data_IF_102188609763
#
_entry.id   IF_102188609763
#
_cell.length_a   1.000
_cell.length_b   1.000
_cell.length_c   1.000
_cell.angle_alpha   90.00
_cell.angle_beta   90.00
_cell.angle_gamma   90.00
#
_symmetry.space_group_name_H-M   'P 1'
#
loop_
_entity.id
_entity.type
_entity.pdbx_description
1 polymer ?
#
# COMPACT_ATOMS: atom_id res chain seq x y z
N UNK A 1 57.30 8.37 8.71
CA UNK A 1 56.74 8.29 10.37
C UNK A 1 55.42 8.68 10.26
N UNK A 2 54.79 7.49 11.49
CA UNK A 2 54.98 6.93 12.38
C UNK A 2 53.93 5.21 12.18
N UNK A 3 54.18 4.29 12.39
CA UNK A 3 53.89 2.92 12.51
C UNK A 3 53.34 3.12 13.65
N UNK A 4 51.87 2.30 13.63
CA UNK A 4 51.62 1.25 15.05
C UNK A 4 50.69 0.29 14.30
N UNK A 5 51.60 -0.86 13.80
CA UNK A 5 50.66 -2.45 14.16
C UNK A 5 50.53 -3.04 15.38
N UNK A 6 49.80 -3.41 15.91
CA UNK A 6 49.51 -4.57 16.70
C UNK A 6 48.53 -5.72 16.55
N UNK A 7 48.25 -6.78 15.83
CA UNK A 7 47.60 -7.28 16.22
C UNK A 7 47.50 -8.22 17.75
N UNK A 8 46.18 -8.52 17.76
CA UNK A 8 46.27 -9.60 18.84
C UNK A 8 44.70 -10.48 18.24
N UNK A 9 45.34 -11.72 18.10
CA UNK A 9 44.57 -12.73 17.62
C UNK A 9 43.84 -13.63 18.65
N UNK A 10 42.82 -13.57 19.21
CA UNK A 10 42.06 -14.36 20.15
C UNK A 10 40.93 -15.21 19.59
N UNK A 11 41.23 -17.04 19.92
CA UNK A 11 40.90 -18.10 19.20
C UNK A 11 39.32 -17.55 19.61
N UNK A 12 38.27 -18.44 18.53
CA UNK A 12 37.04 -19.01 18.60
C UNK A 12 36.56 -19.95 19.96
N UNK A 13 35.91 -19.75 20.80
CA UNK A 13 34.96 -20.41 21.55
C UNK A 13 33.50 -19.94 21.24
N UNK A 14 32.99 -20.73 20.70
CA UNK A 14 31.52 -21.13 20.44
C UNK A 14 30.74 -21.30 21.56
N UNK A 15 29.99 -20.30 22.38
CA UNK A 15 28.96 -20.44 23.18
C UNK A 15 27.80 -20.34 22.89
N UNK A 16 26.72 -21.52 22.18
CA UNK A 16 25.49 -21.48 22.84
C UNK A 16 24.76 -21.39 23.49
N UNK A 17 23.79 -20.27 23.82
CA UNK A 17 22.64 -20.06 24.76
C UNK A 17 22.83 -20.65 26.12
N UNK A 18 22.86 -19.75 27.19
CA UNK A 18 22.05 -19.43 28.30
C UNK A 18 22.14 -17.98 28.77
N UNK A 19 20.98 -17.62 28.83
CA UNK A 19 20.44 -16.41 29.38
C UNK A 19 20.48 -16.58 30.82
N UNK A 20 21.28 -15.95 31.39
CA UNK A 20 21.52 -16.00 32.93
C UNK A 20 22.35 -14.62 33.44
N UNK A 21 21.94 -13.75 34.48
CA UNK A 21 22.76 -12.57 34.52
C UNK A 21 23.58 -13.27 35.53
N UNK A 22 24.91 -12.97 35.43
CA UNK A 22 26.17 -12.64 36.12
C UNK A 22 25.97 -11.86 37.05
N UNK A 23 26.13 -12.21 38.42
CA UNK A 23 26.66 -11.09 39.44
C UNK A 23 28.11 -11.42 40.34
N UNK A 24 29.24 -10.82 40.12
CA UNK A 24 30.52 -10.73 40.99
C UNK A 24 30.19 -10.91 42.09
N UNK A 25 30.12 -12.14 43.17
CA UNK A 25 30.24 -12.04 44.48
C UNK A 25 32.18 -12.27 44.63
N UNK A 26 32.26 -11.28 45.85
CA UNK A 26 33.98 -11.29 46.13
C UNK A 26 34.43 -12.64 47.15
N UNK A 27 35.15 -13.40 46.67
CA UNK A 27 35.39 -14.67 47.47
C UNK A 27 35.38 -15.81 46.21
N UNK A 28 35.32 -15.69 44.68
CA UNK A 28 35.68 -17.02 44.02
C UNK A 28 35.10 -18.26 43.35
N UNK A 29 33.49 -18.01 44.27
CA UNK A 29 32.30 -18.84 43.43
C UNK A 29 31.32 -17.84 42.53
N UNK A 30 31.23 -18.26 41.46
CA UNK A 30 30.19 -17.78 40.64
C UNK A 30 28.88 -18.65 41.08
N UNK A 31 27.94 -18.29 41.34
CA UNK A 31 26.54 -18.98 41.38
C UNK A 31 25.79 -18.26 40.48
N UNK A 32 25.31 -19.53 39.43
CA UNK A 32 24.81 -18.95 38.61
C UNK A 32 22.97 -19.78 38.91
N UNK A 33 22.30 -18.39 39.38
CA UNK A 33 21.05 -18.41 39.49
C UNK A 33 20.06 -18.61 38.13
N UNK A 34 20.04 -20.08 37.58
CA UNK A 34 18.71 -20.48 36.45
C UNK A 34 17.16 -20.04 36.66
N UNK A 35 16.94 -19.36 35.95
CA UNK A 35 15.71 -18.98 36.53
C UNK A 35 14.50 -19.97 35.48
N UNK A 36 14.38 -20.77 36.29
CA UNK A 36 13.54 -22.19 35.63
C UNK A 36 12.36 -21.47 35.27
N UNK A 37 12.07 -21.16 34.13
CA UNK A 37 10.51 -20.83 33.31
C UNK A 37 9.70 -22.01 33.76
N UNK A 38 8.70 -22.36 34.84
CA UNK A 38 7.71 -23.35 34.67
C UNK A 38 7.89 -23.19 33.55
N UNK A 39 7.12 -24.66 33.05
CA UNK A 39 6.35 -25.33 32.03
C UNK A 39 4.31 -24.40 32.43
N UNK A 40 4.01 -24.48 33.51
CA UNK A 40 2.99 -23.45 33.63
C UNK A 40 3.13 -22.15 32.58
N UNK A 41 3.57 -21.25 32.39
CA UNK A 41 3.63 -20.02 32.04
C UNK A 41 3.53 -20.29 30.29
N UNK A 42 4.08 -21.30 29.85
CA UNK A 42 4.31 -21.72 28.39
C UNK A 42 2.74 -22.08 28.01
N UNK A 43 2.30 -23.08 28.53
CA UNK A 43 0.92 -23.53 28.55
C UNK A 43 -0.35 -22.45 28.81
N UNK A 44 -0.28 -21.29 29.77
CA UNK A 44 -1.10 -20.02 29.79
C UNK A 44 -0.80 -19.35 28.54
N UNK A 45 0.62 -18.99 27.44
CA UNK A 45 0.56 -18.14 26.39
C UNK A 45 0.26 -19.51 25.33
N UNK A 46 0.16 -20.46 25.48
CA UNK A 46 -0.08 -21.31 24.34
C UNK A 46 -1.64 -21.70 24.23
N UNK A 47 -2.46 -21.48 25.20
CA UNK A 47 -3.27 -21.17 25.41
C UNK A 47 -4.57 -19.48 25.09
N UNK A 48 -3.17 -18.90 25.40
CA UNK A 48 -4.00 -17.43 25.06
C UNK A 48 -4.10 -17.36 23.45
N UNK A 49 -2.78 -17.70 22.92
CA UNK A 49 -2.84 -17.91 21.73
C UNK A 49 -3.30 -18.14 20.45
N UNK A 50 -4.08 -19.68 21.05
CA UNK A 50 -5.10 -20.67 20.78
C UNK A 50 -6.51 -19.92 20.60
N UNK A 51 -6.56 -19.37 22.12
CA UNK A 51 -7.93 -18.24 22.12
C UNK A 51 -8.06 -17.07 21.69
N UNK A 52 -6.74 -16.36 21.29
CA UNK A 52 -6.95 -15.26 20.12
C UNK A 52 -7.05 -16.04 18.36
N UNK A 53 -6.79 -17.46 18.27
CA UNK A 53 -6.44 -17.68 16.83
C UNK A 53 -8.00 -18.31 17.00
N UNK A 54 -9.34 -18.77 17.93
CA UNK A 54 -9.86 -19.42 17.79
C UNK A 54 -11.16 -18.02 17.56
N UNK A 55 -10.87 -16.97 17.74
CA UNK A 55 -11.87 -15.74 17.88
C UNK A 55 -11.95 -15.41 16.17
N UNK A 56 -11.49 -16.36 14.89
CA UNK A 56 -11.56 -15.53 13.97
C UNK A 56 -10.60 -14.03 13.46
N UNK A 57 -10.42 -13.56 12.05
CA UNK A 57 -10.69 -12.98 11.80
C UNK A 57 -11.94 -11.63 11.81
N UNK A 58 -11.86 -10.75 12.19
CA UNK A 58 -12.91 -9.59 12.07
C UNK A 58 -13.32 -10.04 10.89
N UNK A 59 -15.26 -10.12 11.13
CA UNK A 59 -15.76 -9.84 10.66
C UNK A 59 -15.63 -8.76 8.93
N UNK A 60 -15.60 -9.21 7.83
CA UNK A 60 -15.74 -8.04 7.13
C UNK A 60 -16.59 -7.81 7.12
N UNK A 61 -17.16 -6.18 6.50
CA UNK A 61 -18.29 -5.92 6.45
C UNK A 61 -18.19 -4.69 4.85
N UNK A 62 -18.58 -4.91 4.26
CA UNK A 62 -19.30 -4.31 2.68
C UNK A 62 -18.96 -2.46 3.39
N UNK A 63 -18.36 -1.79 2.03
CA UNK A 63 -18.62 -0.49 1.94
C UNK A 63 -19.92 -0.24 1.56
N UNK A 64 -20.68 0.64 1.92
CA UNK A 64 -22.34 0.75 1.87
C UNK A 64 -22.44 1.21 0.39
N UNK A 65 -23.11 0.52 -0.81
CA UNK A 65 -23.28 1.09 -1.89
C UNK A 65 -21.85 1.17 -3.17
N UNK A 66 -21.13 0.36 -2.59
CA UNK A 66 -20.04 -0.29 -3.21
C UNK A 66 -20.01 -1.61 -3.71
N UNK A 67 -20.10 -2.11 -5.44
CA UNK A 67 -19.89 -3.25 -5.22
C UNK A 67 -18.92 -4.20 -5.53
N UNK A 68 -17.64 -3.27 -5.74
CA UNK A 68 -15.86 -3.66 -6.06
C UNK A 68 -14.96 -2.89 -5.58
N UNK A 69 -13.98 -3.41 -4.44
CA UNK A 69 -12.92 -2.95 -4.33
C UNK A 69 -11.74 -3.08 -4.44
N UNK A 70 -11.12 -2.34 -5.02
CA UNK A 70 -9.86 -2.36 -5.63
C UNK A 70 -9.21 -1.72 -4.88
N UNK A 71 -7.71 -2.33 -4.57
CA UNK A 71 -6.60 -1.60 -3.78
C UNK A 71 -5.42 -1.53 -3.97
N UNK A 72 -4.62 -0.07 -4.88
CA UNK A 72 -3.79 0.00 -5.22
C UNK A 72 -2.65 0.30 -4.20
N UNK A 73 -1.70 -0.19 -4.07
CA UNK A 73 -0.96 -0.86 -2.57
C UNK A 73 0.34 -0.91 -3.58
N UNK A 74 1.39 -0.53 -2.69
CA UNK A 74 3.24 -0.48 -2.65
C UNK A 74 4.01 -1.49 -1.86
N UNK A 75 5.08 -1.52 -1.78
CA UNK A 75 5.98 -2.15 -0.86
C UNK A 75 6.85 -1.19 -0.09
N UNK A 76 6.59 -0.10 -1.22
CA UNK A 76 7.66 0.97 -0.39
C UNK A 76 7.02 2.46 -1.66
N UNK A 77 7.50 3.40 -0.54
CA UNK A 77 7.13 5.02 -0.85
C UNK A 77 7.55 5.41 -2.19
N UNK A 78 7.61 6.64 -2.81
CA UNK A 78 8.07 6.94 -4.08
C UNK A 78 7.98 6.15 -5.63
N UNK A 79 7.72 5.22 -5.57
CA UNK A 79 6.87 4.36 -6.48
C UNK A 79 5.87 4.88 -7.41
N UNK A 80 5.43 5.70 -6.83
CA UNK A 80 3.84 6.30 -8.05
C UNK A 80 2.70 5.79 -7.58
N UNK A 81 2.26 5.23 -6.62
CA UNK A 81 1.25 4.23 -5.86
C UNK A 81 0.09 5.61 -5.87
N UNK A 82 0.05 6.32 -5.80
CA UNK A 82 -1.03 7.47 -5.68
C UNK A 82 -1.38 8.01 -7.11
N UNK A 83 0.03 8.57 -8.29
CA UNK A 83 -0.64 8.47 -9.37
C UNK A 83 -1.03 7.39 -9.93
N UNK A 84 -0.93 6.36 -9.80
CA UNK A 84 -1.11 4.94 -10.30
C UNK A 84 -2.81 4.99 -9.96
N UNK A 85 -3.12 5.33 -8.50
CA UNK A 85 -4.23 5.30 -7.78
C UNK A 85 -5.72 6.22 -9.02
N UNK A 86 -4.79 7.42 -8.74
CA UNK A 86 -5.73 8.32 -9.85
C UNK A 86 -6.51 7.82 -11.15
N UNK A 87 -4.61 7.84 -11.90
CA UNK A 87 -4.80 7.36 -13.20
C UNK A 87 -6.49 6.26 -13.39
N UNK A 88 -6.27 5.62 -12.62
CA UNK A 88 -6.55 4.18 -12.67
C UNK A 88 -7.88 3.80 -12.44
N UNK A 89 -8.18 4.85 -11.43
CA UNK A 89 -9.81 5.17 -11.23
C UNK A 89 -10.03 6.10 -12.60
N UNK A 90 -9.20 7.24 -13.07
CA UNK A 90 -10.17 8.03 -14.22
C UNK A 90 -10.53 6.90 -15.32
N UNK A 91 -9.49 5.55 -15.54
CA UNK A 91 -8.89 5.08 -16.89
C UNK A 91 -10.05 3.82 -16.49
N UNK A 92 -10.59 3.80 -15.71
CA UNK A 92 -11.54 3.00 -15.25
C UNK A 92 -13.03 3.32 -16.02
N UNK A 93 -13.15 4.39 -15.32
CA UNK A 93 -14.87 5.57 -16.18
C UNK A 93 -14.46 5.68 -17.36
N UNK A 94 -13.41 6.01 -17.89
CA UNK A 94 -12.90 6.57 -19.39
C UNK A 94 -13.02 5.06 -20.27
N UNK A 95 -12.70 3.28 -19.96
CA UNK A 95 -12.83 2.47 -20.45
C UNK A 95 -14.88 2.08 -20.69
N UNK A 96 -15.60 2.88 -19.78
CA UNK A 96 -16.84 2.40 -20.03
C UNK A 96 -17.70 3.49 -18.66
N UNK A 97 -17.72 4.58 -19.32
CA UNK A 97 -18.79 6.04 -19.28
C UNK A 97 -19.87 5.25 -18.16
N UNK A 98 -20.43 4.41 -18.21
CA UNK A 98 -21.68 3.08 -17.17
C UNK A 98 -21.46 3.09 -16.15
N UNK A 99 -20.18 3.01 -15.79
CA UNK A 99 -19.80 2.94 -14.08
C UNK A 99 -19.52 3.91 -13.55
N UNK A 100 -20.06 3.87 -12.21
CA UNK A 100 -19.62 5.03 -11.11
C UNK A 100 -18.50 4.77 -10.76
N UNK A 101 -17.61 5.44 -10.44
CA UNK A 101 -16.17 4.95 -10.23
C UNK A 101 -15.95 6.10 -9.17
N UNK A 102 -14.99 5.63 -7.72
CA UNK A 102 -15.35 6.02 -6.49
C UNK A 102 -13.47 5.83 -6.40
N UNK A 103 -12.59 7.34 -5.87
CA UNK A 103 -11.08 6.84 -5.32
C UNK A 103 -11.24 7.34 -3.74
N UNK A 104 -10.45 6.55 -2.99
CA UNK A 104 -10.23 6.69 -1.13
C UNK A 104 -8.80 6.79 -1.03
N UNK A 105 -8.82 7.75 -0.51
CA UNK A 105 -6.74 7.86 -0.23
C UNK A 105 -6.98 7.86 1.67
N UNK A 106 -6.80 6.69 1.84
CA UNK A 106 -6.34 6.18 3.13
C UNK A 106 -4.59 6.19 2.94
N UNK A 107 -3.76 6.89 2.50
CA UNK A 107 -2.35 7.16 3.04
C UNK A 107 -2.34 8.55 3.94
N UNK A 108 -2.41 7.85 5.21
CA UNK A 108 -2.32 8.75 6.05
C UNK A 108 -1.19 9.88 6.50
N UNK A 109 -0.23 9.28 6.14
CA UNK A 109 1.76 9.55 6.06
C UNK A 109 1.90 10.77 4.95
N UNK A 110 0.89 10.86 3.62
CA UNK A 110 0.99 11.55 2.76
C UNK A 110 -0.09 11.39 1.31
N UNK A 111 -1.27 12.17 2.33
CA UNK A 111 -2.19 12.24 1.26
C UNK A 111 -1.74 13.38 0.28
N UNK A 112 -2.33 12.56 -0.70
CA UNK A 112 -1.88 13.22 -1.87
C UNK A 112 -2.60 13.20 -2.92
N UNK A 113 -4.17 12.90 -3.01
CA UNK A 113 -5.13 13.28 -3.81
C UNK A 113 -5.89 13.87 -3.72
N UNK A 114 -6.11 14.83 -2.97
CA UNK A 114 -6.50 16.19 -3.18
C UNK A 114 -5.98 17.37 -4.24
N UNK A 115 -4.53 17.30 -4.00
CA UNK A 115 -3.67 18.00 -4.79
C UNK A 115 -4.00 17.41 -6.19
N UNK A 116 -3.54 16.07 -6.74
CA UNK A 116 -3.60 14.86 -7.77
C UNK A 116 -5.04 16.05 -8.62
N UNK A 117 -5.95 15.95 -7.76
CA UNK A 117 -7.53 15.60 -8.54
C UNK A 117 -8.39 17.21 -7.98
N UNK A 118 -7.18 17.90 -7.97
CA UNK A 118 -7.44 19.89 -7.89
C UNK A 118 -8.90 19.88 -7.07
N UNK A 119 -8.74 19.33 -5.40
CA UNK A 119 -10.09 19.26 -4.79
C UNK A 119 -9.50 20.02 -3.76
N UNK A 120 -10.40 21.01 -3.29
CA UNK A 120 -10.52 21.95 -2.13
C UNK A 120 -11.54 21.87 -1.55
N UNK A 121 -11.35 22.25 0.04
CA UNK A 121 -12.55 22.22 0.61
C UNK A 121 -12.75 21.05 1.36
N UNK A 122 -13.59 21.13 2.56
CA UNK A 122 -14.08 20.17 3.16
C UNK A 122 -15.07 19.21 2.82
N UNK A 123 -15.59 18.32 3.38
CA UNK A 123 -16.94 17.03 3.09
C UNK A 123 -18.06 17.79 3.55
N UNK A 124 -18.88 18.20 2.67
CA UNK A 124 -20.16 18.13 3.60
C UNK A 124 -20.50 16.69 4.17
N UNK A 125 -21.59 17.41 5.31
CA UNK A 125 -22.23 16.31 5.98
C UNK A 125 -23.74 15.78 5.39
N UNK A 126 -23.83 15.03 5.05
CA UNK A 126 -25.77 14.68 4.56
C UNK A 126 -26.28 14.42 5.38
N UNK A 127 -28.01 14.65 5.31
CA UNK A 127 -28.55 14.72 6.21
C UNK A 127 -28.83 13.62 7.27
N UNK A 128 -27.91 12.30 6.51
CA UNK A 128 -27.78 11.10 7.44
C UNK A 128 -26.32 11.53 8.18
N UNK A 129 -25.50 12.43 8.22
CA UNK A 129 -24.41 12.89 8.77
C UNK A 129 -23.51 11.69 8.67
N UNK A 130 -23.64 11.50 7.31
CA UNK A 130 -22.18 11.14 6.47
C UNK A 130 -21.57 11.70 5.47
N UNK A 131 -19.94 11.79 5.70
CA UNK A 131 -19.62 12.89 5.25
C UNK A 131 -19.64 12.46 3.02
N UNK A 132 -20.06 13.62 2.62
CA UNK A 132 -20.11 13.52 1.16
C UNK A 132 -19.30 13.85 -0.04
N UNK A 133 -18.81 12.66 -0.68
CA UNK A 133 -17.31 12.74 -1.33
C UNK A 133 -16.65 13.84 -2.51
N UNK A 134 -16.03 14.45 -2.22
CA UNK A 134 -15.79 15.46 -3.63
C UNK A 134 -15.68 15.10 -4.47
N UNK A 135 -16.67 16.07 -5.79
CA UNK A 135 -16.71 15.35 -6.88
C UNK A 135 -15.21 16.35 -7.89
N UNK A 136 -14.50 15.95 -8.92
CA UNK A 136 -13.67 16.70 -9.98
C UNK A 136 -13.77 15.17 -10.89
N UNK A 137 -13.61 15.60 -12.26
CA UNK A 137 -13.17 14.80 -13.59
C UNK A 137 -14.34 13.10 -13.59
N UNK A 138 -15.50 13.50 -12.81
CA UNK A 138 -16.33 12.33 -12.87
C UNK A 138 -16.23 11.48 -12.02
N UNK A 139 -14.97 11.39 -10.76
CA UNK A 139 -15.14 10.41 -9.96
C UNK A 139 -15.11 11.27 -8.55
N UNK A 140 -15.63 10.38 -7.90
CA UNK A 140 -15.87 10.49 -6.58
C UNK A 140 -15.09 10.45 -5.38
N UNK A 141 -14.63 10.99 -4.72
CA UNK A 141 -12.92 11.45 -3.84
C UNK A 141 -13.31 11.74 -2.36
N UNK A 142 -12.52 10.48 -1.71
CA UNK A 142 -12.52 11.16 -0.59
C UNK A 142 -11.03 10.60 0.20
N UNK A 143 -10.32 11.68 1.20
CA UNK A 143 -8.86 11.95 1.36
C UNK A 143 -8.75 12.25 3.09
N UNK A 144 -7.70 11.23 3.30
CA UNK A 144 -7.07 11.77 4.93
C UNK A 144 -7.06 13.09 4.58
N UNK A 145 -6.47 13.78 3.31
CA UNK A 145 -6.04 14.83 3.50
C UNK A 145 -7.17 15.93 3.61
N UNK A 146 -8.36 15.59 3.69
CA UNK A 146 -9.82 16.45 3.64
C UNK A 146 -9.81 16.56 5.43
N UNK A 147 -9.33 15.61 6.40
CA UNK A 147 -9.99 15.06 7.87
C UNK A 147 -8.45 16.05 8.35
N UNK A 148 -7.99 16.73 7.74
CA UNK A 148 -6.61 16.99 8.52
C UNK A 148 -6.70 18.37 7.83
N UNK A 149 -6.51 19.50 9.46
CA UNK A 149 -5.87 20.75 8.86
C UNK A 149 -4.54 21.18 8.24
N UNK A 150 -4.58 21.90 7.21
CA UNK A 150 -2.85 21.53 6.50
C UNK A 150 -1.72 22.46 7.35
N UNK A 151 -2.40 23.05 7.79
CA UNK A 151 -0.96 23.94 9.54
C UNK A 151 -0.95 23.07 10.36
N UNK A 152 -1.98 22.44 10.66
CA UNK A 152 -1.60 21.72 11.83
C UNK A 152 -0.18 20.25 12.17
N UNK A 153 0.58 20.43 12.72
CA UNK A 153 1.43 19.45 13.05
C UNK A 153 0.93 18.15 14.13
N UNK A 154 0.16 17.48 13.06
CA UNK A 154 -0.75 16.16 13.43
C UNK A 154 0.50 14.82 14.17
N UNK A 155 0.35 14.75 15.38
CA UNK A 155 1.19 13.81 15.69
C UNK A 155 0.51 12.43 15.83
N UNK A 156 0.29 11.91 14.39
CA UNK A 156 -0.25 10.32 14.62
C UNK A 156 -0.40 9.34 15.09
N UNK A 157 -0.98 8.94 15.99
CA UNK A 157 -0.88 7.74 17.00
C UNK A 157 -1.76 6.79 16.29
N UNK A 158 -1.31 5.61 16.59
CA UNK A 158 -1.82 4.69 16.05
C UNK A 158 -3.62 4.22 16.09
N UNK A 159 -4.38 4.32 16.91
CA UNK A 159 -5.16 4.52 17.68
C UNK A 159 -5.95 5.41 17.10
N UNK A 160 -5.59 6.78 16.72
CA UNK A 160 -6.22 7.90 16.00
C UNK A 160 -6.53 6.98 14.28
N UNK A 161 -5.26 7.16 13.90
CA UNK A 161 -4.49 6.71 12.77
C UNK A 161 -6.08 5.62 12.28
N UNK A 162 -5.92 4.88 12.76
CA UNK A 162 -7.26 3.38 12.60
C UNK A 162 -8.54 3.98 13.07
N UNK A 163 -8.81 5.46 13.75
CA UNK A 163 -10.01 5.60 14.03
C UNK A 163 -10.64 6.64 12.66
N UNK A 164 -9.61 7.47 12.22
CA UNK A 164 -10.02 8.05 10.67
C UNK A 164 -10.01 7.52 9.77
N UNK A 165 -9.18 6.11 9.30
CA UNK A 165 -9.67 5.19 8.74
C UNK A 165 -11.19 4.65 8.68
N UNK A 166 -11.51 4.51 9.72
CA UNK A 166 -12.63 3.38 10.00
C UNK A 166 -13.65 4.50 9.78
N UNK A 167 -13.67 6.05 9.84
CA UNK A 167 -14.57 6.98 9.49
C UNK A 167 -14.81 7.05 7.91
N UNK A 168 -13.64 7.02 7.07
CA UNK A 168 -12.83 7.14 5.59
C UNK A 168 -14.11 5.91 5.11
N UNK A 169 -14.05 4.81 6.24
CA UNK A 169 -14.37 3.18 5.44
C UNK A 169 -15.91 2.91 5.55
N UNK A 170 -16.45 3.73 6.62
CA UNK A 170 -17.97 4.12 7.39
C UNK A 170 -18.97 5.34 7.56
N UNK A 171 -17.82 6.17 7.33
CA UNK A 171 -19.21 7.39 7.60
C UNK A 171 -18.82 8.54 6.04
N UNK A 172 -18.61 7.66 5.15
CA UNK A 172 -19.03 8.59 3.64
C UNK A 172 -20.26 7.85 2.76
N UNK A 173 -20.82 8.62 2.23
CA UNK A 173 -22.12 8.85 1.83
C UNK A 173 -21.42 8.40 -0.01
N UNK A 174 -21.19 7.54 -0.74
CA UNK A 174 -20.77 7.11 -1.20
C UNK A 174 -21.91 6.49 -2.95
N UNK A 175 -23.03 6.83 -2.41
CA UNK A 175 -23.82 6.53 -3.19
C UNK A 175 -24.18 4.79 -4.10
N UNK A 176 -24.22 5.03 -5.35
CA UNK A 176 -23.97 3.53 -5.53
C UNK A 176 -22.44 3.80 -6.89
N UNK A 177 -21.67 2.66 -6.12
CA UNK A 177 -20.28 2.83 -6.82
C UNK A 177 -20.17 1.25 -7.81
N UNK A 178 -19.83 1.29 -8.76
CA UNK A 178 -19.25 0.08 -9.41
C UNK A 178 -18.34 -0.14 -9.16
N UNK A 179 -17.44 0.64 -8.87
CA UNK A 179 -15.45 0.37 -8.41
C UNK A 179 -15.05 1.35 -7.55
N UNK A 180 -14.71 0.91 -6.15
CA UNK A 180 -13.96 1.76 -5.69
C UNK A 180 -12.56 1.76 -5.23
N UNK A 181 -11.78 2.45 -6.27
CA UNK A 181 -10.11 2.20 -5.59
C UNK A 181 -9.74 3.15 -4.96
N UNK A 182 -9.12 2.52 -4.03
CA UNK A 182 -8.41 2.41 -2.53
C UNK A 182 -7.05 2.70 -2.33
N UNK A 183 -6.49 4.06 -2.44
CA UNK A 183 -4.83 4.53 -2.45
C UNK A 183 -4.30 4.06 -1.12
N UNK A 184 -3.50 2.73 -1.18
CA UNK A 184 -2.79 2.34 0.15
C UNK A 184 -1.95 3.09 0.92
N UNK A 185 -2.17 3.07 2.29
CA UNK A 185 -0.37 3.68 2.53
C UNK A 185 1.12 2.92 1.97
N UNK A 186 2.04 3.51 1.94
CA UNK A 186 3.22 2.51 1.48
C UNK A 186 3.53 1.43 2.64
N UNK A 187 4.18 0.30 1.96
CA UNK A 187 4.61 -0.63 3.27
C UNK A 187 3.86 -1.77 3.23
N UNK A 188 3.97 -2.81 4.19
CA UNK A 188 3.41 -4.07 4.73
C UNK A 188 2.76 -3.78 6.15
N UNK A 189 2.47 -2.33 6.70
CA UNK A 189 2.13 -1.94 8.04
C UNK A 189 0.67 -2.77 8.64
N UNK A 190 0.17 -2.26 9.88
CA UNK A 190 -0.78 -2.53 10.59
C UNK A 190 -1.77 -1.30 9.68
N UNK A 191 -1.65 -0.17 9.17
CA UNK A 191 -2.82 0.48 8.52
C UNK A 191 -3.22 -0.42 7.11
N UNK A 192 -2.59 -0.99 6.55
CA UNK A 192 -2.70 -2.22 5.10
C UNK A 192 -3.47 -3.10 5.69
N UNK A 193 -2.99 -3.88 6.73
CA UNK A 193 -3.55 -5.16 6.99
C UNK A 193 -5.04 -5.01 7.87
N UNK A 194 -5.11 -3.98 8.63
CA UNK A 194 -6.21 -3.43 9.23
C UNK A 194 -7.18 -3.44 7.86
N UNK A 195 -7.07 -2.48 7.17
CA UNK A 195 -8.20 -2.28 5.76
C UNK A 195 -8.72 -3.71 5.10
N UNK A 196 -7.24 -4.50 4.68
CA UNK A 196 -8.07 -5.58 4.02
C UNK A 196 -8.68 -6.60 5.30
N UNK A 197 -8.65 -6.57 6.38
CA UNK A 197 -9.12 -7.53 7.43
C UNK A 197 -10.80 -6.84 7.74
N UNK A 198 -10.88 -5.29 7.35
CA UNK A 198 -12.02 -4.59 7.43
C UNK A 198 -13.02 -4.92 6.21
N UNK A 199 -12.61 -4.38 5.16
CA UNK A 199 -13.51 -4.40 4.15
C UNK A 199 -13.14 -5.74 3.14
N UNK A 200 -14.43 -5.79 2.31
CA UNK A 200 -13.85 -7.23 1.54
C UNK A 200 -13.75 -6.50 -0.20
N UNK A 201 -12.09 -6.90 0.03
CA UNK A 201 -11.68 -6.58 -1.04
C UNK A 201 -11.47 -7.28 -2.74
N UNK A 202 -12.21 -6.43 -3.71
CA UNK A 202 -12.27 -7.97 -4.89
C UNK A 202 -10.45 -7.84 -5.69
N UNK A 203 -9.66 -7.25 -5.30
CA UNK A 203 -8.37 -6.85 -5.80
C UNK A 203 -7.51 -6.17 -5.21
N UNK A 204 -6.50 -6.61 -5.21
CA UNK A 204 -5.06 -5.85 -4.84
C UNK A 204 -3.99 -5.78 -6.61
N UNK A 205 -3.84 -4.19 -6.91
CA UNK A 205 -3.03 -3.80 -7.77
C UNK A 205 -1.60 -3.62 -6.55
N UNK A 206 -0.91 -4.42 -7.39
CA UNK A 206 0.82 -3.69 -7.19
C UNK A 206 1.33 -3.19 -7.73
N UNK A 207 1.75 -2.16 -7.10
CA UNK A 207 2.73 -0.95 -8.27
C UNK A 207 4.33 -1.28 -7.34
N UNK A 208 5.55 -1.37 -8.54
CA UNK A 208 6.63 -1.35 -8.12
C UNK A 208 7.57 -0.54 -9.29
N UNK A 209 8.54 0.00 -9.18
CA UNK A 209 9.52 0.31 -10.31
C UNK A 209 10.26 -1.18 -10.43
N UNK A 210 11.39 -1.34 -11.53
CA UNK A 210 12.20 -2.20 -11.63
C UNK A 210 13.06 -2.21 -10.85
N UNK A 211 13.89 -1.70 -9.61
CA UNK A 211 14.84 -1.38 -8.95
C UNK A 211 14.74 -2.80 -8.02
N UNK A 212 15.47 -3.75 -7.49
CA UNK A 212 15.87 -4.94 -7.16
C UNK A 212 14.92 -4.26 -5.41
N UNK A 213 15.44 -3.41 -4.63
CA UNK A 213 15.22 -2.76 -3.68
C UNK A 213 13.57 -2.59 -3.75
N UNK A 214 12.96 -2.27 -4.58
CA UNK A 214 11.25 -1.96 -4.79
C UNK A 214 10.78 -3.30 -4.84
N UNK A 215 11.20 -4.25 -5.63
CA UNK A 215 10.43 -5.45 -6.04
C UNK A 215 10.41 -6.19 -5.43
N UNK A 216 11.72 -6.66 -3.73
CA UNK A 216 12.06 -7.18 -2.92
C UNK A 216 10.56 -7.00 -1.82
N UNK A 217 9.93 -5.12 -1.87
CA UNK A 217 9.02 -5.06 -0.95
C UNK A 217 7.81 -5.34 -1.85
N UNK A 218 7.79 -4.96 -2.83
CA UNK A 218 6.74 -5.67 -3.83
C UNK A 218 5.81 -6.63 -3.24
N UNK A 219 7.44 -7.97 -3.24
CA UNK A 219 6.83 -9.02 -3.00
C UNK A 219 6.38 -9.51 -1.49
N UNK A 220 7.07 -8.96 -0.49
CA UNK A 220 6.73 -8.81 0.93
C UNK A 220 4.64 -8.53 0.76
N UNK A 221 4.49 -7.27 0.09
CA UNK A 221 3.23 -6.93 -0.32
C UNK A 221 2.25 -7.82 -0.87
N UNK A 222 2.79 -8.33 -1.70
CA UNK A 222 1.81 -9.75 -2.60
C UNK A 222 1.67 -10.94 -1.70
N UNK A 223 2.76 -11.07 -0.69
CA UNK A 223 2.28 -12.09 0.06
C UNK A 223 1.47 -11.61 1.32
N UNK A 224 1.78 -10.26 1.95
CA UNK A 224 0.84 -9.77 2.80
C UNK A 224 -0.36 -10.08 2.16
N UNK A 225 -1.18 -9.66 0.99
CA UNK A 225 -2.35 -10.07 0.45
C UNK A 225 -2.70 -11.22 0.49
N UNK A 226 -1.82 -12.43 0.19
CA UNK A 226 -2.43 -13.45 -0.01
C UNK A 226 -2.64 -14.32 1.27
N UNK A 227 -2.03 -13.73 2.47
CA UNK A 227 -1.80 -14.45 3.72
C UNK A 227 -3.25 -13.39 4.52
N UNK A 228 -4.14 -13.01 3.87
CA UNK A 228 -5.14 -11.89 3.98
C UNK A 228 -6.21 -12.41 3.27
N UNK A 229 -6.04 -13.24 2.30
CA UNK A 229 -7.10 -13.82 1.56
C UNK A 229 -7.48 -12.99 0.34
N UNK A 230 -6.96 -12.10 0.36
CA UNK A 230 -6.95 -10.97 -1.29
C UNK A 230 -6.79 -11.46 -2.28
N UNK A 231 -7.22 -11.40 -3.07
CA UNK A 231 -6.86 -11.92 -4.62
C UNK A 231 -5.76 -10.30 -4.83
N UNK A 232 -4.36 -11.05 -5.36
CA UNK A 232 -3.15 -9.86 -5.90
C UNK A 232 -3.72 -10.64 -7.91
N UNK A 233 -4.37 -9.06 -8.28
CA UNK A 233 -4.64 -9.07 -9.51
C UNK A 233 -3.63 -8.79 -10.64
N UNK A 234 -2.19 -8.32 -10.36
CA UNK A 234 -0.99 -8.38 -10.86
C UNK A 234 -0.17 -7.45 -10.41
N UNK A 235 1.20 -7.22 -11.14
CA UNK A 235 2.11 -6.20 -10.88
C UNK A 235 2.25 -4.98 -11.93
N UNK A 236 2.00 -4.09 -11.34
CA UNK A 236 2.27 -2.87 -12.71
C UNK A 236 3.45 -2.26 -12.28
N UNK A 237 4.83 -2.04 -13.53
CA UNK A 237 5.90 -2.13 -13.20
C UNK A 237 5.39 -0.16 -13.77
N UNK A 238 6.19 0.36 -13.19
CA UNK A 238 6.07 1.69 -12.97
C UNK A 238 7.42 2.42 -12.98
N UNK A 239 7.68 3.35 -13.88
CA UNK A 239 9.26 4.07 -14.15
C UNK A 239 9.55 2.88 -15.26
N UNK A 240 9.00 2.08 -15.79
CA UNK A 240 9.62 1.08 -16.54
C UNK A 240 10.60 1.62 -17.40
N UNK A 241 10.73 2.84 -18.18
CA UNK A 241 11.45 3.25 -19.29
C UNK A 241 11.59 4.82 -19.57
N UNK A 242 12.48 5.57 -19.23
CA UNK A 242 12.77 6.69 -19.41
C UNK A 242 12.98 7.07 -21.29
N UNK A 243 11.74 8.02 -22.02
CA UNK A 243 12.24 8.31 -23.33
C UNK A 243 12.69 10.28 -23.01
N UNK A 244 13.53 10.25 -23.60
CA UNK A 244 14.13 11.23 -23.73
C UNK A 244 13.01 12.71 -25.06
N UNK A 245 12.43 13.04 -24.43
CA UNK A 245 11.49 14.15 -24.91
C UNK A 245 12.58 14.67 -26.13
N UNK A 246 13.47 14.98 -26.42
CA UNK A 246 14.12 15.96 -27.51
C UNK A 246 14.07 14.57 -28.80
N UNK A 247 15.07 13.72 -28.15
CA UNK A 247 15.74 12.78 -29.24
C UNK A 247 14.87 10.96 -29.24
N UNK A 248 14.20 11.27 -28.75
CA UNK A 248 12.56 9.55 -28.17
C UNK A 248 13.85 8.98 -27.76
N UNK A 249 15.20 8.53 -27.71
CA UNK A 249 15.78 7.21 -26.90
C UNK A 249 15.40 6.84 -25.86
N UNK A 250 15.29 5.57 -25.68
CA UNK A 250 14.48 5.08 -24.32
C UNK A 250 15.90 4.44 -23.62
N UNK A 251 16.08 4.59 -22.15
CA UNK A 251 16.93 4.43 -21.42
C UNK A 251 16.39 3.50 -20.20
N UNK A 252 16.06 2.49 -19.75
CA UNK A 252 15.62 1.64 -18.66
C UNK A 252 17.20 2.38 -17.51
N UNK A 253 16.40 3.44 -16.79
CA UNK A 253 17.39 3.73 -15.63
C UNK A 253 17.20 3.10 -14.47
N UNK A 254 16.20 1.88 -14.26
CA UNK A 254 15.71 0.94 -13.11
C UNK A 254 15.94 0.22 -13.13
N UNK A 255 16.75 -0.42 -14.66
CA UNK A 255 16.65 -1.93 -14.99
C UNK A 255 15.62 -1.99 -16.19
N UNK A 256 15.60 -3.32 -16.83
CA UNK A 256 14.73 -3.48 -17.58
C UNK A 256 13.93 -4.51 -17.19
N UNK A 257 14.60 -5.71 -16.43
CA UNK A 257 13.79 -7.08 -16.61
C UNK A 257 13.20 -7.21 -15.39
N UNK A 258 13.45 -6.05 -14.13
CA UNK A 258 13.03 -6.87 -12.61
C UNK A 258 12.00 -7.46 -12.33
N UNK A 259 10.82 -6.38 -13.23
CA UNK A 259 9.06 -6.52 -12.37
C UNK A 259 9.33 -8.51 -12.98
N UNK A 260 9.81 -8.13 -14.21
CA UNK A 260 8.88 -9.98 -15.07
C UNK A 260 9.75 -11.15 -14.13
N UNK A 261 11.27 -10.90 -13.45
CA UNK A 261 11.45 -12.02 -13.04
C UNK A 261 10.79 -11.98 -11.52
N UNK A 262 10.24 -11.18 -10.93
CA UNK A 262 9.59 -11.11 -9.63
C UNK A 262 7.67 -11.49 -10.10
N UNK A 263 7.18 -10.98 -11.02
CA UNK A 263 6.01 -11.83 -11.47
C UNK A 263 6.09 -12.84 -11.47
N UNK A 264 6.88 -13.35 -12.57
CA UNK A 264 7.36 -15.31 -12.48
C UNK A 264 7.84 -15.99 -10.90
N UNK A 265 8.15 -15.64 -10.17
CA UNK A 265 8.50 -16.07 -8.70
C UNK A 265 7.16 -15.72 -7.92
N UNK A 266 6.70 -14.95 -8.17
CA UNK A 266 5.37 -15.16 -7.63
C UNK A 266 3.91 -15.66 -7.85
N UNK A 267 4.18 -16.29 -9.31
CA UNK A 267 3.27 -16.48 -10.45
C UNK A 267 2.07 -15.10 -10.51
N UNK A 268 2.15 -14.27 -10.81
CA UNK A 268 1.34 -13.08 -11.07
C UNK A 268 2.04 -12.46 -12.89
N UNK A 269 1.23 -11.99 -12.83
CA UNK A 269 0.60 -11.33 -14.16
C UNK A 269 1.38 -9.56 -14.29
N UNK A 270 2.41 -8.87 -14.91
CA UNK A 270 1.97 -8.04 -15.35
C UNK A 270 0.84 -7.38 -15.94
N UNK A 271 0.11 -6.38 -15.28
CA UNK A 271 -0.87 -5.73 -15.86
C UNK A 271 -0.39 -4.47 -16.34
N UNK A 272 0.90 -4.04 -16.81
CA UNK A 272 1.19 -3.28 -18.04
C UNK A 272 2.34 -2.30 -17.17
N UNK A 273 2.99 -1.66 -18.09
CA UNK A 273 4.06 -0.87 -18.05
C UNK A 273 3.88 0.79 -18.00
N UNK A 274 4.05 1.68 -17.36
CA UNK A 274 3.97 2.83 -17.20
C UNK A 274 5.49 3.31 -17.68
N UNK A 275 5.59 4.25 -18.58
CA UNK A 275 7.09 5.08 -18.72
C UNK A 275 7.10 5.96 -17.53
N UNK A 276 8.28 6.51 -17.16
CA UNK A 276 8.74 7.41 -16.41
C UNK A 276 9.11 8.57 -17.57
N UNK A 277 8.27 9.49 -17.49
CA UNK A 277 7.63 10.86 -18.72
C UNK A 277 7.33 11.97 -17.60
N UNK A 278 7.79 13.04 -18.40
CA UNK A 278 7.44 14.45 -17.47
C UNK A 278 6.37 15.04 -17.61
N UNK A 279 5.13 14.28 -18.36
CA UNK A 279 3.77 14.84 -18.82
C UNK A 279 2.84 13.69 -17.27
N UNK A 280 3.39 12.72 -16.84
CA UNK A 280 2.99 12.13 -16.25
C UNK A 280 3.27 12.90 -14.75
N UNK A 281 4.03 13.36 -14.36
CA UNK A 281 4.82 14.43 -13.20
C UNK A 281 4.08 15.68 -13.36
N UNK A 282 4.05 16.65 -14.81
CA UNK A 282 3.84 17.89 -14.78
C UNK A 282 1.90 17.89 -14.31
N UNK A 283 1.35 16.74 -15.04
CA UNK A 283 0.10 16.77 -14.78
C UNK A 283 -0.40 15.76 -13.76
N UNK A 284 0.22 15.24 -12.72
CA UNK A 284 0.06 15.57 -11.28
C UNK A 284 0.16 16.65 -10.50
N UNK A 285 1.11 16.97 -10.71
CA UNK A 285 1.60 18.51 -9.79
C UNK A 285 0.80 19.45 -10.12
N UNK A 286 -0.09 19.88 -10.96
CA UNK A 286 -0.81 20.55 -11.74
C UNK A 286 -2.40 20.44 -11.10
N UNK A 287 -2.54 19.17 -10.81
CA UNK A 287 -4.19 18.68 -10.38
C UNK A 287 -4.85 17.99 -11.95
N UNK A 288 -4.16 18.17 -12.67
CA UNK A 288 -4.65 17.29 -14.11
C UNK A 288 -4.34 16.17 -14.69
N UNK A 289 -4.99 15.24 -13.98
CA UNK A 289 -4.13 13.75 -14.53
C UNK A 289 -3.81 13.50 -16.10
N UNK A 290 -2.98 12.58 -15.84
CA UNK A 290 -2.76 12.70 -17.77
C UNK A 290 -4.18 12.00 -18.64
N UNK A 291 -4.72 10.61 -17.84
CA UNK A 291 -5.82 10.21 -18.25
C UNK A 291 -6.96 11.10 -18.88
N UNK A 292 -7.16 12.45 -17.89
CA UNK A 292 -7.78 13.29 -18.42
C UNK A 292 -7.24 14.60 -18.82
N UNK A 293 -6.53 14.65 -18.52
CA UNK A 293 -5.60 16.34 -19.76
C UNK A 293 -5.20 15.48 -20.81
N UNK A 294 -4.69 14.31 -21.05
CA UNK A 294 -3.84 14.39 -22.77
C UNK A 294 -4.44 12.65 -22.86
N UNK A 295 -5.58 12.43 -23.45
CA UNK A 295 -6.25 11.03 -23.26
C UNK A 295 -5.56 10.43 -24.37
N UNK A 296 -5.34 10.92 -25.28
CA UNK A 296 -4.63 10.50 -27.14
C UNK A 296 -2.60 9.69 -26.57
N UNK A 297 -2.44 10.26 -25.23
CA UNK A 297 -0.98 10.20 -25.03
C UNK A 297 -1.12 8.63 -24.82
N UNK A 298 0.34 8.26 -25.61
CA UNK A 298 1.16 6.73 -24.86
C UNK A 298 1.11 6.99 -23.63
N UNK A 299 1.16 7.84 -22.44
CA UNK A 299 1.04 7.53 -21.47
C UNK A 299 -0.56 6.92 -20.36
N UNK A 300 -1.68 7.78 -21.01
CA UNK A 300 -2.81 7.74 -21.31
C UNK A 300 -3.39 6.30 -21.42
N UNK A 301 -3.41 5.70 -22.70
CA UNK A 301 -3.43 4.69 -22.85
C UNK A 301 -2.62 3.12 -21.98
N UNK A 302 -1.26 4.01 -21.68
CA UNK A 302 -1.15 2.77 -20.89
C UNK A 302 -2.04 2.17 -19.60
N UNK A 303 -2.05 3.23 -19.03
CA UNK A 303 -3.40 3.41 -17.77
C UNK A 303 -4.71 2.72 -18.21
N UNK A 304 -5.44 3.63 -19.76
CA UNK A 304 -6.44 2.37 -20.56
C UNK A 304 -6.15 1.13 -20.25
N UNK A 305 -4.92 0.33 -20.64
CA UNK A 305 -4.83 -0.67 -21.00
C UNK A 305 -4.64 -2.00 -19.60
N UNK A 306 -4.00 -1.27 -18.65
CA UNK A 306 -4.19 -1.60 -17.32
C UNK A 306 -5.61 -1.48 -16.72
N UNK A 307 -6.31 -0.62 -16.66
CA UNK A 307 -7.69 -0.64 -16.05
C UNK A 307 -8.68 -1.93 -16.85
N UNK A 308 -8.64 -1.63 -18.46
CA UNK A 308 -8.96 -3.21 -19.02
C UNK A 308 -8.68 -4.45 -18.58
N UNK A 309 -6.84 -4.34 -18.07
CA UNK A 309 -6.89 -5.77 -17.43
C UNK A 309 -7.02 -5.98 -16.34
N UNK A 310 -7.22 -4.49 -15.51
CA UNK A 310 -7.62 -5.18 -14.26
C UNK A 310 -9.19 -5.77 -14.05
N UNK A 311 -10.22 -5.16 -14.72
CA UNK A 311 -11.37 -5.55 -14.77
C UNK A 311 -11.72 -6.99 -15.10
N UNK A 312 -10.48 -7.49 -15.90
CA UNK A 312 -11.13 -8.33 -16.77
C UNK A 312 -10.65 -9.81 -15.42
N UNK A 313 -9.66 -9.22 -14.44
CA UNK A 313 -9.29 -10.39 -13.43
C UNK A 313 -10.40 -9.87 -12.56
N UNK A 314 -11.26 -9.22 -11.92
CA UNK A 314 -11.46 -8.73 -11.07
C UNK A 314 -12.67 -10.35 -10.85
N UNK A 315 -13.06 -10.33 -9.91
CA UNK A 315 -14.18 -11.73 -9.93
C UNK A 315 -15.50 -10.56 -10.08
N UNK A 316 -16.30 -12.19 -10.37
CA UNK A 316 -18.11 -11.44 -10.66
C UNK A 316 -18.07 -10.70 -9.40
N UNK A 317 -18.85 -9.60 -9.81
CA UNK A 317 -19.39 -8.51 -8.26
C UNK A 317 -20.11 -9.41 -7.30
N UNK A 318 -20.18 -9.61 -6.02
CA UNK A 318 -20.91 -10.25 -5.09
C UNK A 318 -22.52 -9.98 -5.53
N UNK A 319 -23.70 -10.76 -5.53
CA UNK A 319 -24.69 -10.18 -5.65
C UNK A 319 -25.84 -9.85 -4.53
#
# INVERSE_FOLDING_TARGET
MGTWRRLLLFGGASLRGCGGVCVPLWGGRVLVLGRQFSGAESETLKQRRTQIMSRGLPKQKPIDGVKQVIVVASGKGGVGKSTTAVNLALALSANDSSKAVGLLDVDVYGPSIPKMMNLKGDPELSQSNLMRPLLNYGIACMSMGFLIEETAPIVWRGLMVMSAIEKLLRQVDWGQLDYLVVDMPPGTGDVQLSVSQNIPISGAVIISTPQDIALMDAHKGAEMFRKVHVPVLGLVQNMSVFQCPKCKHKTHIFGADGARRLARTLDLDILGDIPLHLNIREASDTGQPIVFSQPESDEAKAYLRIATEVVRRLPPPPE
#
